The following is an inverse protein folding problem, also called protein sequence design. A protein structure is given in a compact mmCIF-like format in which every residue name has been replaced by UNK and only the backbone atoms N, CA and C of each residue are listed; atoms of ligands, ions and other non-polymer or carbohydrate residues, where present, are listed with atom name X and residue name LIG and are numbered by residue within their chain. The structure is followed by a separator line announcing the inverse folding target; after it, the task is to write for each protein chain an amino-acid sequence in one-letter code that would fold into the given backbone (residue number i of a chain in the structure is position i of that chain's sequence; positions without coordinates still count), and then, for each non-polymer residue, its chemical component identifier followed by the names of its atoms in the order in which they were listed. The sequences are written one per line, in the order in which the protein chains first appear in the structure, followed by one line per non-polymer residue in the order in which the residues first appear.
data_IF_374683927547
#
_entry.id   IF_374683927547
#
_cell.length_a   1.000
_cell.length_b   1.000
_cell.length_c   1.000
_cell.angle_alpha   90.00
_cell.angle_beta   90.00
_cell.angle_gamma   90.00
#
_symmetry.space_group_name_H-M   'P 1'
#
loop_
_entity.id
_entity.type
_entity.pdbx_description
1 polymer ?
#
# COMPACT_ATOMS: atom_id res chain seq x y z
N UNK A 1 36.76 -12.59 -13.68
CA UNK A 1 34.61 -11.81 -14.35
C UNK A 1 34.52 -11.22 -13.48
N UNK A 2 34.62 -9.90 -13.68
CA UNK A 2 34.17 -8.54 -12.93
C UNK A 2 32.28 -8.28 -12.43
N UNK A 3 31.90 -9.20 -11.48
CA UNK A 3 30.14 -8.72 -11.28
C UNK A 3 29.92 -7.40 -11.62
N UNK A 4 29.13 -7.22 -12.17
CA UNK A 4 28.45 -5.66 -13.23
C UNK A 4 27.70 -5.50 -11.85
N UNK A 5 28.21 -4.63 -11.29
CA UNK A 5 27.12 -3.89 -10.74
C UNK A 5 25.58 -3.65 -11.08
N UNK A 6 24.32 -3.39 -10.60
CA UNK A 6 22.97 -3.11 -10.96
C UNK A 6 22.92 -1.53 -10.92
N UNK A 7 22.83 -1.36 -12.26
CA UNK A 7 22.77 0.26 -12.69
C UNK A 7 22.48 1.34 -12.16
N UNK A 8 21.24 0.36 -11.04
CA UNK A 8 20.46 1.13 -10.12
C UNK A 8 21.59 2.18 -9.23
N UNK A 9 22.82 1.21 -9.00
CA UNK A 9 23.84 1.74 -8.16
C UNK A 9 24.65 3.19 -8.69
N UNK A 10 24.17 3.80 -9.54
CA UNK A 10 24.78 4.81 -10.29
C UNK A 10 23.94 6.29 -9.33
N UNK A 11 22.75 5.72 -8.73
CA UNK A 11 22.08 6.74 -8.01
C UNK A 11 22.48 6.76 -6.79
N UNK A 12 23.27 6.11 -6.14
CA UNK A 12 23.67 5.58 -4.31
C UNK A 12 25.49 5.35 -3.97
N UNK A 13 25.53 6.24 -3.48
CA UNK A 13 26.62 6.13 -2.58
C UNK A 13 26.71 4.97 -1.85
N UNK A 14 27.46 3.82 -2.26
CA UNK A 14 28.37 2.72 -1.50
C UNK A 14 29.12 2.73 -0.13
N UNK A 15 28.27 2.60 0.68
CA UNK A 15 29.36 2.07 2.41
C UNK A 15 30.46 1.14 2.51
N UNK A 16 31.38 1.72 2.57
CA UNK A 16 32.65 0.46 3.07
C UNK A 16 32.10 -0.46 4.14
N UNK A 17 31.70 -0.48 4.99
CA UNK A 17 31.00 -1.00 6.23
C UNK A 17 30.48 -1.79 5.73
N UNK A 18 30.57 -2.93 5.94
CA UNK A 18 29.71 -4.40 5.92
C UNK A 18 29.15 -4.92 7.18
N UNK A 19 27.81 -5.00 7.51
CA UNK A 19 27.38 -5.62 8.75
C UNK A 19 27.81 -6.98 8.43
N UNK A 20 28.65 -7.61 9.84
CA UNK A 20 28.87 -8.53 9.71
C UNK A 20 28.20 -9.23 10.67
N UNK A 21 27.11 -10.52 10.55
CA UNK A 21 26.42 -11.55 11.54
C UNK A 21 26.94 -11.43 12.92
N UNK A 22 26.63 -12.34 13.90
CA UNK A 22 27.82 -13.27 14.30
C UNK A 22 28.01 -14.71 14.52
N UNK A 23 27.65 -14.71 13.05
CA UNK A 23 27.66 -16.01 12.58
C UNK A 23 28.69 -16.10 11.21
N UNK A 24 29.40 -14.64 11.13
CA UNK A 24 30.29 -14.53 9.81
C UNK A 24 29.88 -14.23 8.61
N UNK A 25 28.60 -14.41 8.68
CA UNK A 25 27.97 -14.29 6.94
C UNK A 25 27.96 -12.67 6.60
N UNK A 26 28.45 -12.51 5.58
CA UNK A 26 28.60 -11.54 4.79
C UNK A 26 27.62 -10.75 4.31
N UNK A 27 26.60 -9.48 5.29
CA UNK A 27 25.62 -8.55 4.95
C UNK A 27 26.12 -8.15 4.13
N UNK A 28 24.72 -7.66 2.95
CA UNK A 28 24.88 -6.52 2.06
C UNK A 28 25.53 -5.17 2.42
N UNK A 29 25.94 -4.58 1.48
CA UNK A 29 26.53 -3.28 1.88
C UNK A 29 26.01 -2.50 2.01
N UNK A 30 25.49 -1.32 2.55
CA UNK A 30 24.64 -0.01 2.99
C UNK A 30 24.95 0.72 1.58
N UNK A 31 23.91 1.17 1.54
CA UNK A 31 23.48 2.40 -0.01
C UNK A 31 22.59 3.43 0.96
N UNK A 32 23.48 4.45 0.51
CA UNK A 32 23.04 6.22 0.79
C UNK A 32 22.50 6.83 -0.43
N UNK A 33 21.20 7.20 -0.53
CA UNK A 33 20.88 7.64 -1.83
C UNK A 33 21.26 9.24 -1.84
N UNK A 34 21.78 9.65 -3.10
CA UNK A 34 22.10 10.69 -3.65
C UNK A 34 21.14 11.91 -3.55
N UNK A 35 19.87 11.60 -3.50
CA UNK A 35 18.92 13.18 -4.07
C UNK A 35 17.77 13.09 -2.16
N UNK A 36 18.28 12.22 -1.53
CA UNK A 36 17.54 12.79 -0.17
C UNK A 36 18.65 11.74 1.24
N UNK A 37 19.70 11.17 0.56
CA UNK A 37 20.74 10.76 1.68
C UNK A 37 20.01 10.12 2.79
N UNK A 38 18.96 9.21 2.53
CA UNK A 38 18.34 8.00 2.99
C UNK A 38 19.18 6.56 2.58
N UNK A 39 19.26 6.56 3.72
CA UNK A 39 20.28 5.03 4.29
C UNK A 39 19.60 3.88 4.12
N UNK A 40 20.13 2.48 3.09
CA UNK A 40 19.22 1.72 3.23
C UNK A 40 19.87 0.58 2.89
N UNK A 41 19.03 -0.72 3.13
CA UNK A 41 20.20 -2.16 2.68
C UNK A 41 20.71 -2.10 1.09
N UNK A 42 21.87 -2.11 0.75
CA UNK A 42 22.44 -2.01 -0.43
C UNK A 42 21.76 -3.61 -1.98
N UNK A 43 20.52 -3.84 -1.01
CA UNK A 43 19.55 -4.54 -2.21
C UNK A 43 18.87 -3.90 -3.26
N UNK A 44 19.78 -3.95 -4.82
CA UNK A 44 19.01 -3.28 -5.86
C UNK A 44 17.52 -3.18 -6.15
N UNK A 45 16.87 -4.49 -5.44
CA UNK A 45 15.14 -4.86 -5.16
C UNK A 45 14.61 -3.25 -4.47
N UNK A 46 15.68 -2.69 -3.28
CA UNK A 46 14.82 -1.75 -2.18
C UNK A 46 15.34 -0.63 -2.90
N UNK A 47 16.48 -0.56 -3.54
CA UNK A 47 17.05 1.19 -4.36
C UNK A 47 16.32 1.45 -5.09
N UNK A 48 15.77 0.51 -6.01
CA UNK A 48 14.67 0.58 -7.19
C UNK A 48 13.33 0.86 -6.46
N UNK A 49 12.86 0.79 -5.59
CA UNK A 49 11.66 0.63 -5.04
C UNK A 49 11.69 2.23 -4.39
N UNK A 50 13.02 2.56 -3.45
CA UNK A 50 13.31 3.95 -3.14
C UNK A 50 13.39 5.04 -4.19
N UNK A 51 13.71 4.76 -5.30
CA UNK A 51 13.79 6.13 -6.44
C UNK A 51 12.73 6.01 -6.73
N UNK A 52 11.60 4.93 -7.14
CA UNK A 52 10.47 4.93 -7.78
C UNK A 52 9.37 5.28 -6.92
N UNK A 53 9.11 5.16 -5.26
CA UNK A 53 7.97 5.45 -4.75
C UNK A 53 8.85 6.11 -3.43
N UNK A 54 9.47 6.26 -3.15
CA UNK A 54 10.00 7.08 -1.54
C UNK A 54 10.60 8.16 -1.53
N UNK A 55 11.51 8.64 -2.75
CA UNK A 55 12.41 9.51 -3.01
C UNK A 55 11.79 10.65 -3.60
N UNK A 56 11.57 11.70 -2.88
CA UNK A 56 10.83 12.88 -2.88
C UNK A 56 11.48 13.95 -3.86
N UNK A 57 12.91 13.86 -3.92
CA UNK A 57 13.88 14.80 -4.72
C UNK A 57 14.79 14.10 -5.80
N UNK A 58 14.10 12.92 -6.39
CA UNK A 58 14.50 12.19 -7.20
C UNK A 58 13.86 13.10 -8.59
N UNK A 59 14.70 13.57 -9.65
CA UNK A 59 14.68 13.67 -10.51
C UNK A 59 13.46 12.73 -11.76
N UNK A 60 12.49 13.62 -12.17
CA UNK A 60 10.81 12.51 -12.60
C UNK A 60 11.50 11.18 -13.96
N UNK A 61 12.77 11.74 -14.92
CA UNK A 61 13.22 11.46 -15.86
C UNK A 61 13.96 9.73 -14.80
N UNK A 62 14.73 9.83 -13.78
CA UNK A 62 15.03 8.46 -13.17
C UNK A 62 14.25 8.09 -12.33
N UNK A 63 12.77 8.65 -11.86
CA UNK A 63 11.73 7.87 -11.17
C UNK A 63 10.90 7.03 -12.15
N UNK A 64 10.84 7.64 -13.83
CA UNK A 64 9.76 6.73 -14.83
C UNK A 64 11.11 5.07 -15.12
N UNK A 65 12.54 5.42 -14.98
CA UNK A 65 13.55 4.64 -15.70
C UNK A 65 13.41 3.29 -14.71
N UNK A 66 12.62 3.48 -13.57
CA UNK A 66 12.70 2.19 -12.50
C UNK A 66 11.01 2.33 -11.85
N UNK A 67 10.14 2.82 -13.16
CA UNK A 67 8.64 2.12 -12.70
C UNK A 67 8.06 1.22 -13.13
N UNK A 68 8.57 0.37 -12.51
CA UNK A 68 7.96 -1.26 -12.54
C UNK A 68 7.06 -1.35 -13.78
N UNK A 69 6.62 -1.53 -14.76
CA UNK A 69 5.72 -2.34 -15.20
C UNK A 69 5.95 -3.59 -14.66
N UNK A 70 4.79 -4.83 -14.50
CA UNK A 70 4.43 -6.09 -14.15
C UNK A 70 4.85 -6.42 -12.64
N UNK A 71 4.08 -7.14 -12.01
CA UNK A 71 3.69 -8.17 -10.99
C UNK A 71 4.56 -8.28 -9.98
N UNK A 72 3.56 -8.27 -8.65
CA UNK A 72 4.12 -8.39 -7.59
C UNK A 72 4.67 -7.89 -6.53
N UNK A 73 4.98 -7.16 -6.30
CA UNK A 73 5.12 -7.11 -4.70
C UNK A 73 5.01 -5.57 -3.99
N UNK A 74 3.96 -4.90 -3.36
CA UNK A 74 3.55 -4.39 -2.21
C UNK A 74 4.55 -3.04 -2.18
N UNK A 75 3.39 -2.25 -1.14
CA UNK A 75 3.33 -0.77 -0.56
C UNK A 75 4.74 0.19 -0.54
N UNK A 76 4.62 1.50 -0.20
CA UNK A 76 3.22 2.17 0.21
C UNK A 76 3.33 3.65 -0.72
N UNK A 77 1.91 4.04 -1.05
CA UNK A 77 1.06 5.54 -0.92
C UNK A 77 2.17 6.92 -0.50
N UNK A 78 2.31 7.88 -1.87
CA UNK A 78 1.57 8.98 -1.87
C UNK A 78 0.49 9.40 -2.95
N UNK A 79 -0.61 9.82 -2.56
CA UNK A 79 -1.78 10.42 -3.50
C UNK A 79 -1.33 11.64 -4.79
N UNK A 80 -1.49 11.48 -5.54
CA UNK A 80 -2.82 12.74 -6.03
C UNK A 80 -3.03 12.51 -7.46
N UNK A 81 -3.77 12.71 -7.96
CA UNK A 81 -4.40 13.67 -9.21
C UNK A 81 -4.60 12.52 -10.45
N UNK A 82 -6.31 12.31 -10.58
CA UNK A 82 -7.27 12.94 -12.12
C UNK A 82 -6.40 11.97 -13.36
N UNK A 83 -7.21 10.81 -13.18
CA UNK A 83 -8.70 10.29 -14.05
C UNK A 83 -9.36 8.77 -13.53
N UNK A 84 -10.49 8.72 -13.83
CA UNK A 84 -11.02 7.55 -13.91
C UNK A 84 -12.69 7.44 -12.64
N UNK A 85 -13.30 8.30 -12.50
CA UNK A 85 -13.93 8.26 -11.88
C UNK A 85 -15.24 7.08 -11.96
N UNK A 86 -14.72 5.53 -12.31
CA UNK A 86 -15.43 4.47 -12.12
C UNK A 86 -14.91 3.11 -11.80
N UNK A 87 -13.44 2.94 -11.51
CA UNK A 87 -12.96 2.01 -10.79
C UNK A 87 -12.94 2.12 -9.44
N UNK A 88 -12.77 3.60 -8.84
CA UNK A 88 -13.09 3.62 -7.40
C UNK A 88 -14.30 3.24 -6.78
N UNK A 89 -15.40 2.99 -7.43
CA UNK A 89 -16.59 2.78 -6.83
C UNK A 89 -16.74 1.17 -6.34
N UNK A 90 -16.21 0.59 -7.69
CA UNK A 90 -16.94 -0.73 -7.01
C UNK A 90 -15.63 -1.85 -6.22
N UNK A 91 -14.32 -0.91 -6.03
CA UNK A 91 -13.36 -1.31 -4.78
C UNK A 91 -14.48 -0.92 -3.58
N UNK A 92 -15.01 0.01 -3.26
CA UNK A 92 -15.83 -0.07 -2.23
C UNK A 92 -16.73 -0.20 -1.74
N UNK A 93 -17.48 -0.48 -2.76
CA UNK A 93 -18.69 -1.45 -2.75
C UNK A 93 -18.39 -3.05 -2.08
N UNK A 94 -17.27 -3.44 -2.84
CA UNK A 94 -16.86 -4.83 -2.12
C UNK A 94 -16.48 -4.64 -0.63
N UNK A 95 -15.64 -3.67 -0.44
CA UNK A 95 -14.83 -3.37 0.64
C UNK A 95 -16.31 -3.59 1.68
N UNK A 96 -17.46 -2.26 1.49
CA UNK A 96 -18.61 -2.28 1.99
C UNK A 96 -19.50 -3.57 2.57
N UNK A 97 -19.06 -4.73 1.13
CA UNK A 97 -20.22 -5.72 1.23
C UNK A 97 -19.17 -6.71 2.01
N UNK A 98 -17.93 -6.72 2.18
CA UNK A 98 -17.22 -8.09 2.95
C UNK A 98 -17.43 -7.26 4.83
N UNK A 99 -17.21 -5.62 4.92
CA UNK A 99 -17.50 -5.58 6.02
C UNK A 99 -18.65 -5.73 6.50
N UNK A 100 -19.97 -5.43 6.22
CA UNK A 100 -21.21 -5.96 6.42
C UNK A 100 -21.19 -7.16 6.64
N UNK A 101 -21.00 -7.87 6.18
CA UNK A 101 -21.38 -9.53 6.09
C UNK A 101 -20.40 -10.02 7.64
N UNK A 102 -18.98 -9.20 7.55
CA UNK A 102 -18.37 -9.76 8.89
C UNK A 102 -19.27 -9.28 9.66
N UNK A 103 -19.65 -7.70 10.11
CA UNK A 103 -20.13 -7.07 11.24
C UNK A 103 -21.43 -8.22 11.82
N UNK A 104 -22.13 -8.41 10.63
CA UNK A 104 -23.82 -9.24 11.01
C UNK A 104 -23.35 -10.31 11.24
N UNK A 105 -21.94 -11.17 11.03
CA UNK A 105 -21.76 -12.26 11.32
C UNK A 105 -20.99 -12.65 12.41
N UNK A 106 -21.25 -11.66 12.90
CA UNK A 106 -19.82 -11.27 14.68
C UNK A 106 -18.59 -11.78 14.01
N UNK A 107 -17.93 -11.95 12.88
CA UNK A 107 -16.70 -12.26 12.55
C UNK A 107 -15.78 -10.61 12.84
N UNK A 108 -14.57 -10.94 13.40
CA UNK A 108 -13.42 -9.87 13.95
C UNK A 108 -13.20 -9.36 12.69
N UNK A 109 -13.03 -8.09 12.53
CA UNK A 109 -12.49 -7.39 11.49
C UNK A 109 -11.13 -8.06 10.94
N UNK A 110 -10.11 -8.52 12.03
CA UNK A 110 -8.93 -8.83 11.90
C UNK A 110 -8.72 -10.03 11.48
N UNK A 111 -9.47 -10.64 10.93
CA UNK A 111 -9.93 -11.98 10.06
C UNK A 111 -9.83 -11.51 8.79
N UNK A 112 -9.88 -9.91 7.90
CA UNK A 112 -9.57 -9.72 6.47
C UNK A 112 -8.03 -9.94 6.22
N UNK A 113 -7.61 -9.55 7.43
CA UNK A 113 -5.84 -9.63 6.76
C UNK A 113 -5.07 -11.25 7.02
N UNK A 114 -5.68 -11.74 7.19
CA UNK A 114 -5.94 -13.83 7.59
C UNK A 114 -4.89 -13.82 5.88
N UNK A 115 -4.44 -14.61 6.04
CA UNK A 115 -3.33 -15.03 4.65
C UNK A 115 -3.90 -16.00 3.60
N UNK A 116 -4.98 -17.03 4.32
CA UNK A 116 -6.14 -17.74 3.42
C UNK A 116 -7.03 -16.71 3.49
N UNK A 117 -7.92 -15.92 3.87
CA UNK A 117 -8.87 -15.25 3.24
C UNK A 117 -8.12 -14.73 2.24
N UNK A 118 -7.19 -13.87 2.41
CA UNK A 118 -6.44 -12.76 1.40
C UNK A 118 -6.44 -13.85 0.10
N UNK A 119 -5.98 -14.90 0.17
CA UNK A 119 -5.63 -15.98 -1.29
C UNK A 119 -7.10 -16.47 -1.54
N UNK A 120 -8.08 -16.55 -0.52
CA UNK A 120 -9.30 -16.50 -1.06
C UNK A 120 -10.11 -15.53 -1.95
N UNK A 121 -9.51 -14.60 -1.20
CA UNK A 121 -10.45 -12.95 -2.21
C UNK A 121 -9.65 -13.14 -3.40
N UNK A 122 -8.40 -13.02 -4.00
CA UNK A 122 -7.36 -13.02 -4.54
C UNK A 122 -7.95 -13.93 -5.63
N UNK A 123 -8.58 -15.15 -5.37
CA UNK A 123 -8.80 -16.48 -6.27
C UNK A 123 -10.41 -15.70 -6.97
N UNK A 124 -11.11 -15.03 -6.46
CA UNK A 124 -12.28 -14.69 -6.78
C UNK A 124 -12.22 -13.27 -7.56
N UNK A 125 -11.15 -12.51 -7.44
CA UNK A 125 -10.73 -11.35 -7.87
C UNK A 125 -9.44 -11.29 -8.10
N UNK A 126 -8.60 -11.61 -8.60
CA UNK A 126 -6.85 -11.44 -9.19
C UNK A 126 -6.23 -9.96 -8.51
N UNK A 127 -7.55 -8.90 -9.02
CA UNK A 127 -7.41 -7.21 -8.96
C UNK A 127 -7.81 -6.87 -8.21
N UNK A 128 -8.58 -7.39 -6.88
CA UNK A 128 -8.88 -6.65 -5.99
C UNK A 128 -7.86 -7.07 -4.57
N UNK A 129 -7.32 -5.96 -3.76
CA UNK A 129 -6.55 -5.91 -2.88
C UNK A 129 -7.36 -5.34 -1.86
N UNK A 130 -7.89 -6.28 -0.62
CA UNK A 130 -8.33 -6.04 0.46
C UNK A 130 -7.82 -4.92 1.69
N UNK A 131 -8.62 -4.13 1.94
CA UNK A 131 -8.40 -3.26 2.99
C UNK A 131 -7.77 -3.67 4.31
N UNK A 132 -7.01 -2.84 5.17
CA UNK A 132 -6.44 -3.15 6.05
C UNK A 132 -7.46 -3.24 7.34
N UNK A 133 -7.37 -3.92 8.60
CA UNK A 133 -8.40 -4.01 9.14
C UNK A 133 -8.67 -2.55 9.97
N UNK A 134 -8.06 -1.59 9.90
CA UNK A 134 -8.39 -0.03 10.26
C UNK A 134 -8.92 0.64 9.15
N UNK A 135 -8.76 0.48 8.27
CA UNK A 135 -8.97 1.21 7.13
C UNK A 135 -10.47 0.92 6.96
N UNK A 136 -10.62 -0.58 7.00
CA UNK A 136 -12.02 -1.13 7.14
C UNK A 136 -13.01 -1.14 8.20
N UNK A 137 -12.61 -0.50 9.27
CA UNK A 137 -12.70 -0.26 10.70
C UNK A 137 -13.44 1.07 10.30
N UNK A 138 -12.90 2.13 9.98
CA UNK A 138 -12.56 3.54 10.13
C UNK A 138 -13.81 4.08 8.69
N UNK A 139 -13.10 3.67 7.44
CA UNK A 139 -13.92 4.08 7.02
C UNK A 139 -15.80 3.77 6.47
N UNK A 140 -15.80 2.50 7.10
CA UNK A 140 -16.85 1.99 6.67
C UNK A 140 -18.26 2.14 7.86
N UNK A 141 -17.42 2.20 8.99
CA UNK A 141 -18.18 2.42 10.47
C UNK A 141 -18.94 3.68 10.22
N UNK A 142 -17.84 4.60 9.86
CA UNK A 142 -18.14 6.37 9.83
C UNK A 142 -18.76 6.32 8.53
N UNK A 143 -18.93 5.68 7.31
CA UNK A 143 -19.84 5.85 6.38
C UNK A 143 -21.31 5.23 6.73
N UNK A 144 -21.51 4.16 7.58
CA UNK A 144 -22.55 4.03 7.80
C UNK A 144 -23.32 4.49 8.73
N UNK A 145 -22.70 4.86 9.99
CA UNK A 145 -22.93 5.77 10.57
C UNK A 145 -23.27 7.12 10.11
N UNK A 146 -22.70 7.96 8.73
CA UNK A 146 -22.98 9.41 8.38
C UNK A 146 -24.81 8.53 7.55
N UNK A 147 -24.52 7.55 7.22
CA UNK A 147 -25.90 7.16 6.66
C UNK A 147 -27.08 7.16 7.03
N UNK A 148 -26.83 6.54 8.44
CA UNK A 148 -28.03 6.22 9.26
C UNK A 148 -28.98 7.26 10.00
N UNK A 149 -27.52 8.40 10.24
CA UNK A 149 -27.65 9.69 11.06
C UNK A 149 -28.47 10.75 10.46
N UNK A 150 -28.16 10.62 8.97
CA UNK A 150 -28.74 11.38 7.68
C UNK A 150 -30.18 10.50 7.49
N UNK A 151 -30.47 9.39 7.41
CA UNK A 151 -31.66 9.06 7.27
C UNK A 151 -32.49 9.55 8.42
N UNK A 152 -31.98 9.52 9.88
CA UNK A 152 -33.34 9.74 10.96
C UNK A 152 -33.15 11.12 10.81
N UNK A 153 -32.17 12.03 10.79
CA UNK A 153 -32.40 13.84 10.22
C UNK A 153 -33.54 13.65 9.66
N UNK A 154 -33.35 12.94 8.63
CA UNK A 154 -34.77 13.23 7.12
C UNK A 154 -35.36 12.86 7.85
N UNK A 155 -36.14 11.87 8.68
CA UNK A 155 -37.19 11.11 9.03
C UNK A 155 -37.74 11.67 10.75
N UNK A 156 -36.99 13.06 11.17
CA UNK A 156 -37.41 13.35 12.15
C UNK A 156 -37.63 14.68 11.47
N UNK A 157 -37.15 15.37 10.54
CA UNK A 157 -37.57 17.03 9.55
C UNK A 157 -39.08 16.31 9.47
N UNK A 158 -39.32 15.10 8.46
CA UNK A 158 -40.35 15.02 8.04
C UNK A 158 -41.74 14.72 8.66
N UNK A 159 -41.01 14.26 10.10
CA UNK A 159 -42.22 13.88 11.29
C UNK A 159 -42.29 15.20 12.30
N UNK A 160 -41.52 16.23 12.27
CA UNK A 160 -41.81 18.03 12.29
C UNK A 160 -42.65 18.54 11.59
N UNK A 161 -43.15 18.19 10.39
CA UNK A 161 -44.06 19.03 9.91
C UNK A 161 -45.86 18.35 9.84
N UNK A 162 -46.08 18.18 11.16
CA UNK A 162 -47.24 17.88 11.83
C UNK A 162 -47.82 18.95 12.84
#
# INVERSE_FOLDING_TARGET
MTRTLDPVWDYFKKSTERKTDQAGTKQHYTATCNFCDTIMTGQPKRMKIHLNKNCLNVPLEVKNQYKNKDKEQESSDVDNDNTEDNVSNEKEEIDTAIARAFYASGIPLATIENPFIIQALHKINPEYHPPSQKSLSTTLLEKEYKQVSADMKKQIKNSNYI
#
